data_IF_496873388750
#
_entry.id   IF_496873388750
#
_cell.length_a   1.000
_cell.length_b   1.000
_cell.length_c   1.000
_cell.angle_alpha   90.00
_cell.angle_beta   90.00
_cell.angle_gamma   90.00
#
_symmetry.space_group_name_H-M   'P 1'
#
loop_
_entity.id
_entity.type
_entity.pdbx_description
1 polymer ?
#
# COMPACT_ATOMS: atom_id res chain seq x y z
N UNK A 1 -7.74 -22.85 -6.28
CA UNK A 1 -7.17 -21.65 -5.50
C UNK A 1 -7.35 -20.08 -5.81
N UNK A 2 -7.67 -20.05 -6.87
CA UNK A 2 -7.59 -18.94 -7.66
C UNK A 2 -9.47 -17.95 -6.62
N UNK A 3 -9.89 -18.76 -6.18
CA UNK A 3 -11.10 -18.12 -5.43
C UNK A 3 -10.72 -17.49 -3.53
N UNK A 4 -9.91 -18.37 -3.72
CA UNK A 4 -9.38 -18.13 -2.03
C UNK A 4 -9.03 -16.60 -1.81
N UNK A 5 -7.79 -15.88 -2.26
CA UNK A 5 -6.83 -15.01 -2.45
C UNK A 5 -8.02 -14.16 -2.93
N UNK A 6 -9.20 -14.18 -3.60
CA UNK A 6 -9.77 -12.79 -3.82
C UNK A 6 -11.38 -12.63 -2.64
N UNK A 7 -11.38 -13.81 -1.95
CA UNK A 7 -12.23 -13.97 -0.77
C UNK A 7 -11.17 -13.19 0.21
N UNK A 8 -10.19 -12.94 0.32
CA UNK A 8 -9.14 -12.23 1.23
C UNK A 8 -9.64 -10.93 1.23
N UNK A 9 -9.06 -10.26 -0.03
CA UNK A 9 -9.53 -9.32 -0.64
C UNK A 9 -11.17 -8.67 -0.15
N UNK A 10 -11.59 -9.29 -1.12
CA UNK A 10 -13.02 -9.46 -0.37
C UNK A 10 -14.05 -8.98 1.28
N UNK A 11 -13.29 -9.80 2.02
CA UNK A 11 -13.12 -10.14 3.76
C UNK A 11 -11.94 -8.38 4.11
N UNK A 12 -11.21 -8.33 3.44
CA UNK A 12 -10.27 -7.19 3.86
C UNK A 12 -11.29 -5.53 4.01
N UNK A 13 -11.95 -5.46 2.75
CA UNK A 13 -13.27 -4.99 2.36
C UNK A 13 -14.21 -4.62 3.12
N UNK A 14 -14.71 -6.01 3.46
CA UNK A 14 -16.03 -5.89 4.00
C UNK A 14 -15.49 -5.42 5.63
N UNK A 15 -14.20 -5.71 6.00
CA UNK A 15 -14.49 -5.41 7.08
C UNK A 15 -13.82 -4.05 7.33
N UNK A 16 -13.03 -3.19 6.35
CA UNK A 16 -13.05 -1.59 6.13
C UNK A 16 -14.18 -0.96 6.17
N UNK A 17 -15.31 -1.32 5.20
CA UNK A 17 -16.75 -0.91 4.83
C UNK A 17 -17.38 -1.03 6.72
N UNK A 18 -17.69 -2.09 7.01
CA UNK A 18 -18.01 -2.55 8.37
C UNK A 18 -18.12 -2.26 9.34
N UNK A 19 -16.35 -2.11 9.77
CA UNK A 19 -15.98 -1.11 10.94
C UNK A 19 -15.29 0.75 10.78
N UNK A 20 -15.86 0.68 9.52
CA UNK A 20 -15.15 2.12 9.07
C UNK A 20 -13.54 2.83 9.22
N UNK A 21 -13.04 1.65 9.25
CA UNK A 21 -11.60 2.00 9.36
C UNK A 21 -10.62 1.60 8.46
N UNK A 22 -9.55 2.33 8.10
CA UNK A 22 -8.09 2.04 6.85
C UNK A 22 -7.82 1.09 7.62
N UNK A 23 -7.47 0.25 6.89
CA UNK A 23 -6.36 -0.96 6.98
C UNK A 23 -5.46 -1.06 6.11
N UNK A 24 -4.05 -1.74 7.01
CA UNK A 24 -2.96 -1.41 5.92
C UNK A 24 -2.22 -2.60 6.54
N UNK A 25 -1.64 -3.13 5.47
CA UNK A 25 -0.87 -4.65 5.47
C UNK A 25 0.68 -4.16 5.36
N UNK A 26 1.43 -4.41 6.62
CA UNK A 26 2.96 -4.03 6.27
C UNK A 26 3.88 -5.33 6.24
N UNK A 27 4.53 -6.04 4.92
CA UNK A 27 5.52 -6.61 4.94
C UNK A 27 6.57 -6.47 5.21
N UNK A 28 6.74 -7.03 5.79
CA UNK A 28 8.47 -7.27 6.63
C UNK A 28 9.51 -8.17 6.00
N UNK A 29 9.19 -9.16 5.05
CA UNK A 29 9.49 -10.42 4.38
C UNK A 29 9.83 -10.42 3.15
N UNK A 30 8.65 -9.83 2.61
CA UNK A 30 8.53 -10.03 0.97
C UNK A 30 7.75 -11.02 1.20
N UNK A 31 6.70 -11.54 1.79
CA UNK A 31 5.56 -12.73 1.99
C UNK A 31 4.34 -12.14 1.18
N UNK A 32 4.04 -10.93 0.57
CA UNK A 32 3.01 -10.61 -0.22
C UNK A 32 3.25 -10.96 -1.69
N UNK A 33 4.82 -10.84 -1.91
CA UNK A 33 5.14 -11.26 -3.09
C UNK A 33 5.49 -12.69 -3.33
N UNK A 34 5.47 -13.45 -2.36
CA UNK A 34 5.99 -15.06 -2.76
C UNK A 34 4.86 -15.40 -3.47
N UNK A 35 3.40 -14.63 -3.77
CA UNK A 35 2.40 -15.31 -4.94
C UNK A 35 1.92 -14.66 -5.75
N UNK A 36 1.99 -14.32 -6.80
CA UNK A 36 1.36 -13.08 -7.56
C UNK A 36 0.18 -12.91 -7.22
N UNK A 37 -1.07 -13.93 -7.41
CA UNK A 37 -2.59 -13.88 -6.99
C UNK A 37 -2.64 -13.14 -5.27
N UNK A 38 -1.87 -13.71 -4.29
CA UNK A 38 -1.62 -12.82 -2.74
C UNK A 38 -1.38 -11.10 -3.20
N UNK A 39 -0.21 -10.97 -3.72
CA UNK A 39 -0.09 -9.77 -4.00
C UNK A 39 -1.35 -9.08 -4.43
N UNK A 40 -1.67 -9.19 -5.82
CA UNK A 40 -2.77 -8.74 -6.13
C UNK A 40 -3.89 -8.50 -5.47
N UNK A 41 -4.23 -9.43 -4.69
CA UNK A 41 -5.42 -9.64 -3.65
C UNK A 41 -4.72 -8.59 -2.68
N UNK A 42 -3.70 -8.10 -2.06
CA UNK A 42 -3.46 -7.88 -0.76
C UNK A 42 -3.05 -6.10 -1.51
N UNK A 43 -2.64 -6.19 -2.47
CA UNK A 43 -2.15 -4.44 -2.94
C UNK A 43 -2.80 -3.42 -2.66
N UNK A 44 -4.35 -3.57 -2.34
CA UNK A 44 -5.06 -2.20 -2.15
C UNK A 44 -4.88 -1.42 -0.62
N UNK A 45 -4.19 -2.52 0.05
CA UNK A 45 -3.54 -2.33 1.77
C UNK A 45 -2.55 -2.10 1.86
N UNK A 46 -1.46 -2.31 0.95
CA UNK A 46 0.10 -2.26 1.37
C UNK A 46 0.37 -0.70 2.04
N UNK A 47 -0.51 -0.04 1.60
CA UNK A 47 0.11 1.90 1.78
C UNK A 47 -1.31 2.40 2.71
N UNK A 48 -1.10 3.39 3.48
CA UNK A 48 -1.94 4.26 3.86
C UNK A 48 -2.12 5.06 2.70
N UNK A 49 -3.65 5.55 2.34
CA UNK A 49 -3.74 6.33 1.02
C UNK A 49 -4.60 7.90 1.96
N UNK A 50 -5.05 8.00 2.79
CA UNK A 50 -5.92 8.67 3.49
C UNK A 50 -5.17 9.92 3.07
N UNK A 51 -5.74 11.65 3.08
CA UNK A 51 -5.28 12.70 2.70
C UNK A 51 -4.27 13.18 3.70
N UNK A 52 -4.40 13.20 4.82
CA UNK A 52 -3.55 13.53 5.69
C UNK A 52 -2.59 12.68 5.37
N UNK A 53 -2.19 11.35 5.52
CA UNK A 53 -0.67 10.56 5.60
C UNK A 53 -0.08 10.67 4.56
N UNK A 54 -1.03 11.50 3.26
CA UNK A 54 -0.54 11.81 1.90
C UNK A 54 0.47 13.05 2.08
N UNK A 55 -0.32 13.92 2.84
CA UNK A 55 -0.12 15.05 2.63
C UNK A 55 1.29 15.09 3.94
N UNK A 56 1.38 14.37 5.22
CA UNK A 56 2.27 14.19 5.67
C UNK A 56 3.64 13.48 5.32
N UNK A 57 3.53 12.75 4.14
CA UNK A 57 4.75 12.07 3.15
C UNK A 57 5.19 12.92 2.43
N UNK A 58 4.19 14.57 1.63
CA UNK A 58 4.69 15.13 0.35
C UNK A 58 6.27 14.97 0.57
N UNK A 59 6.89 15.54 1.61
CA UNK A 59 8.26 15.76 1.18
C UNK A 59 9.19 14.42 1.66
N UNK A 60 10.35 14.05 1.28
CA UNK A 60 11.32 13.27 1.41
C UNK A 60 11.62 13.41 2.84
N UNK A 61 11.94 14.46 3.53
CA UNK A 61 12.62 14.40 4.99
C UNK A 61 11.32 13.85 6.19
N UNK A 62 9.73 14.31 5.79
CA UNK A 62 8.88 13.57 6.56
C UNK A 62 8.32 12.14 5.98
N UNK A 63 8.88 12.17 4.98
CA UNK A 63 8.49 10.43 4.35
C UNK A 63 9.37 9.30 5.12
N UNK A 64 10.72 10.24 5.14
CA UNK A 64 11.71 9.16 6.15
C UNK A 64 11.73 9.13 7.61
N UNK A 65 10.83 9.67 7.95
CA UNK A 65 10.13 9.78 9.70
C UNK A 65 9.37 8.72 9.68
N UNK A 66 8.47 8.93 8.60
CA UNK A 66 6.94 7.85 8.70
C UNK A 66 7.55 6.47 8.39
N UNK A 67 8.72 6.19 7.77
CA UNK A 67 9.37 5.03 7.28
C UNK A 67 10.28 4.57 8.50
N UNK A 68 10.80 5.38 9.27
CA UNK A 68 11.27 5.02 10.43
C UNK A 68 10.83 4.25 11.54
N UNK A 69 9.46 4.91 11.37
CA UNK A 69 8.55 3.65 12.30
C UNK A 69 8.12 2.14 12.03
N UNK A 70 8.52 1.82 10.94
CA UNK A 70 7.99 0.68 10.44
C UNK A 70 9.20 -0.20 11.06
N UNK A 71 10.60 0.03 11.56
CA UNK A 71 11.47 -0.51 11.92
C UNK A 71 11.47 -0.78 13.39
N UNK A 72 10.54 0.54 13.74
CA UNK A 72 10.08 0.63 15.74
C UNK A 72 8.90 -0.24 15.81
N UNK A 73 8.22 -0.28 14.95
CA UNK A 73 6.94 -2.00 14.71
C UNK A 73 7.43 -2.72 14.33
N UNK A 74 8.42 -3.30 13.81
CA UNK A 74 9.08 -4.30 13.31
C UNK A 74 9.41 -5.00 15.06
N UNK A 75 10.15 -4.21 15.53
CA UNK A 75 11.11 -4.77 16.59
C UNK A 75 9.91 -4.73 17.49
N UNK A 76 8.90 -3.82 18.28
CA UNK A 76 8.38 -4.13 18.86
C UNK A 76 7.00 -5.51 18.77
N UNK A 77 6.61 -5.52 17.51
CA UNK A 77 5.54 -6.64 17.37
C UNK A 77 6.41 -8.18 16.91
N UNK A 78 7.79 -8.12 17.02
CA UNK A 78 8.89 -9.25 17.43
C UNK A 78 8.90 -9.49 18.72
N UNK A 79 8.82 -8.20 19.64
CA UNK A 79 9.02 -8.70 21.25
C UNK A 79 8.11 -8.72 21.90
N UNK A 80 6.82 -8.05 21.54
CA UNK A 80 5.79 -8.05 22.39
C UNK A 80 5.10 -9.32 21.98
N UNK A 81 4.86 -9.72 20.59
CA UNK A 81 4.08 -10.65 20.19
C UNK A 81 2.65 -10.81 20.04
N UNK A 82 1.76 -9.84 20.54
CA UNK A 82 0.57 -9.88 20.56
C UNK A 82 0.40 -8.21 19.79
N UNK A 83 -1.15 -8.38 19.98
CA UNK A 83 -1.82 -6.91 19.44
C UNK A 83 -1.72 -6.06 20.18
N UNK A 84 -1.26 -4.74 19.72
CA UNK A 84 -0.98 -3.66 20.63
C UNK A 84 -2.13 -2.39 19.85
N UNK A 85 -2.01 -0.88 20.53
CA UNK A 85 -2.58 0.37 20.10
C UNK A 85 -1.04 0.88 20.09
N UNK A 86 -1.38 1.77 18.69
CA UNK A 86 0.20 2.29 18.56
C UNK A 86 -0.61 3.69 17.77
N UNK A 87 0.31 5.35 18.32
CA UNK A 87 0.36 6.37 17.64
C UNK A 87 1.74 6.15 16.67
N UNK A 88 1.61 6.94 15.49
CA UNK A 88 2.58 7.10 14.48
C UNK A 88 2.80 8.37 15.17
N UNK A 89 4.19 8.63 14.48
CA UNK A 89 5.10 9.99 14.64
C UNK A 89 4.02 11.49 14.23
N UNK A 90 3.60 11.06 13.31
CA UNK A 90 2.42 12.47 13.39
C UNK A 90 1.10 12.37 14.07
N UNK A 91 0.52 11.81 14.77
CA UNK A 91 -0.09 11.53 16.05
C UNK A 91 -1.42 10.70 15.56
N UNK A 92 -1.20 9.97 14.92
CA UNK A 92 -2.30 8.83 14.50
C UNK A 92 -2.54 7.63 14.61
N UNK A 93 -3.83 7.16 15.60
CA UNK A 93 -3.74 6.29 16.17
C UNK A 93 -4.12 4.77 15.39
N UNK A 94 -2.96 3.74 15.46
CA UNK A 94 -3.91 2.42 14.97
C UNK A 94 -3.74 1.41 15.87
N UNK A 95 -4.65 -0.07 15.19
CA UNK A 95 -4.40 -1.01 16.40
C UNK A 95 -3.47 -1.63 15.21
N UNK A 96 -2.14 -2.59 15.59
CA UNK A 96 -1.15 -3.08 14.93
C UNK A 96 -1.03 -4.43 15.91
N UNK A 97 -1.49 -5.44 14.28
CA UNK A 97 -2.00 -6.58 14.41
C UNK A 97 -0.31 -7.85 13.78
N UNK A 98 0.52 -8.46 14.46
CA UNK A 98 1.32 -9.55 13.71
C UNK A 98 0.96 -10.48 13.46
N UNK A 99 1.58 -10.81 12.43
CA UNK A 99 1.53 -11.60 11.72
C UNK A 99 2.96 -12.60 11.50
N UNK A 100 2.27 -13.91 11.92
CA UNK A 100 3.42 -14.94 12.13
C UNK A 100 3.25 -15.99 11.59
N UNK A 101 4.67 -16.60 10.88
CA UNK A 101 5.20 -17.76 10.65
C UNK A 101 5.57 -18.63 11.40
N UNK A 102 5.06 -19.55 12.39
CA UNK A 102 5.79 -20.09 13.24
C UNK A 102 6.27 -19.11 14.53
N UNK A 103 7.70 -19.09 14.80
CA UNK A 103 8.54 -17.89 15.29
C UNK A 103 8.86 -16.36 14.30
N UNK A 104 8.50 -16.70 13.12
CA UNK A 104 9.07 -15.63 12.59
C UNK A 104 7.79 -14.64 11.95
N UNK A 105 8.36 -13.48 12.60
CA UNK A 105 7.42 -12.22 12.49
C UNK A 105 7.56 -11.84 10.54
N UNK A 106 6.56 -12.26 10.29
CA UNK A 106 6.50 -12.20 8.41
C UNK A 106 6.09 -10.23 7.91
N UNK A 107 4.85 -9.70 9.07
CA UNK A 107 4.22 -8.91 8.77
C UNK A 107 3.37 -8.42 9.99
N UNK A 108 2.37 -6.89 9.69
CA UNK A 108 1.60 -6.90 10.70
C UNK A 108 0.35 -6.27 9.40
N UNK A 109 -1.06 -6.29 10.16
CA UNK A 109 -1.91 -6.11 9.71
C UNK A 109 -2.34 -4.47 10.54
N UNK A 110 -2.39 -3.23 10.22
CA UNK A 110 -2.70 -2.00 10.84
C UNK A 110 -4.10 -1.60 10.70
N UNK A 111 -4.88 -1.31 11.38
CA UNK A 111 -6.06 -0.98 11.83
C UNK A 111 -6.41 0.25 12.74
N UNK A 112 -7.11 1.38 11.50
CA UNK A 112 -6.82 2.58 11.64
C UNK A 112 -7.88 3.72 10.76
N UNK A 113 -8.02 4.59 11.17
CA UNK A 113 -7.36 5.75 12.44
C UNK A 113 -8.35 5.97 13.57
N UNK A 114 -7.64 5.97 14.27
CA UNK A 114 -8.67 6.18 15.53
C UNK A 114 -8.32 7.36 16.44
N UNK A 115 -9.24 8.27 17.12
CA UNK A 115 -9.07 9.47 17.51
C UNK A 115 -8.39 8.81 18.87
N UNK A 116 -7.31 9.66 19.17
CA UNK A 116 -6.83 9.03 20.67
C UNK A 116 -6.87 10.29 21.24
N UNK A 117 -5.96 10.80 22.32
CA UNK A 117 -5.64 11.86 22.77
C UNK A 117 -5.39 13.06 22.24
N UNK A 118 -6.75 13.69 22.12
CA UNK A 118 -6.65 14.90 21.53
C UNK A 118 -5.54 16.20 21.05
N UNK A 119 -5.14 16.32 22.52
CA UNK A 119 -4.34 17.04 22.65
C UNK A 119 -2.70 16.62 22.51
N UNK A 120 -2.21 15.75 22.37
CA UNK A 120 -1.31 14.67 22.57
C UNK A 120 -0.71 14.80 20.95
N UNK A 121 -2.06 14.41 20.10
CA UNK A 121 -2.35 14.10 18.74
C UNK A 121 -1.84 15.60 18.22
N UNK A 122 -2.77 16.69 18.60
CA UNK A 122 -2.59 17.96 17.88
C UNK A 122 -0.90 18.28 18.46
N UNK A 123 -0.36 18.22 19.45
CA UNK A 123 0.91 18.19 19.75
C UNK A 123 1.85 17.87 18.44
N UNK A 124 1.76 16.46 18.35
CA UNK A 124 2.61 15.69 17.57
C UNK A 124 2.69 16.10 15.89
N UNK A 125 1.28 16.42 15.30
CA UNK A 125 1.08 17.16 14.18
C UNK A 125 1.77 18.59 14.22
N UNK A 126 1.82 19.36 15.20
CA UNK A 126 2.79 20.98 15.06
C UNK A 126 4.08 20.45 15.34
N UNK A 127 4.34 19.45 16.02
CA UNK A 127 5.83 18.93 16.31
C UNK A 127 6.30 18.30 14.81
N UNK A 128 5.35 17.33 14.38
CA UNK A 128 6.16 16.81 13.04
C UNK A 128 6.19 18.06 11.15
N UNK A 129 4.96 18.69 11.23
CA UNK A 129 4.99 19.84 10.50
C UNK A 129 6.50 20.69 10.81
N UNK A 130 7.00 20.97 12.22
CA UNK A 130 7.84 21.71 11.98
C UNK A 130 9.15 21.15 11.37
N UNK A 131 9.07 20.50 11.46
CA UNK A 131 10.44 19.98 10.71
C UNK A 131 10.84 20.77 9.72
N UNK A 132 12.06 20.30 8.83
CA UNK A 132 12.60 20.66 7.98
C UNK A 132 12.39 20.17 6.44
N UNK A 133 11.84 20.49 5.54
CA UNK A 133 11.20 21.94 5.65
C UNK A 133 9.62 21.69 5.78
N UNK A 134 9.21 23.07 6.34
CA UNK A 134 8.02 23.30 7.29
C UNK A 134 6.84 22.90 6.47
N UNK A 135 6.06 22.22 6.66
CA UNK A 135 4.55 21.71 6.79
C UNK A 135 3.48 22.77 7.43
N UNK A 136 2.56 23.04 6.46
CA UNK A 136 1.53 23.62 7.12
C UNK A 136 0.64 23.26 8.00
N UNK A 137 0.71 23.04 9.61
CA UNK A 137 0.23 22.70 10.56
C UNK A 137 -1.44 22.61 10.32
N UNK A 138 -1.90 23.77 10.26
CA UNK A 138 -3.21 24.26 10.04
C UNK A 138 -4.21 23.36 9.10
N UNK A 139 -3.42 23.04 8.05
CA UNK A 139 -3.90 21.92 6.86
C UNK A 139 -3.99 20.70 7.33
N UNK A 140 -2.51 20.39 7.88
CA UNK A 140 -2.30 18.93 8.50
C UNK A 140 -3.04 18.85 9.57
N UNK A 141 -3.59 19.38 10.02
CA UNK A 141 -5.03 19.47 11.39
C UNK A 141 -6.26 19.21 10.74
N UNK A 142 -6.57 20.14 9.46
CA UNK A 142 -7.85 20.02 8.63
C UNK A 142 -8.13 18.16 8.13
N UNK A 143 -6.98 18.28 7.54
CA UNK A 143 -7.02 17.00 7.09
C UNK A 143 -6.74 15.91 7.78
N UNK A 144 -5.77 15.78 9.31
CA UNK A 144 -6.43 14.85 10.08
C UNK A 144 -7.68 14.85 11.12
N UNK A 145 -9.02 16.08 11.05
CA UNK A 145 -9.70 15.53 11.21
C UNK A 145 -10.95 14.94 10.47
N UNK A 146 -10.60 15.08 8.75
CA UNK A 146 -11.35 14.55 7.75
C UNK A 146 -10.59 12.93 8.17
N UNK A 147 -9.47 12.57 8.16
CA UNK A 147 -9.17 11.00 8.10
C UNK A 147 -9.31 10.46 9.38
N UNK A 148 -9.93 10.67 10.52
CA UNK A 148 -9.94 10.15 11.46
C UNK A 148 -11.76 9.75 11.51
N UNK A 149 -12.00 8.24 12.01
CA UNK A 149 -13.21 7.84 11.77
C UNK A 149 -13.40 7.43 13.51
N UNK A 150 -14.41 8.02 14.19
CA UNK A 150 -14.94 7.19 15.49
C UNK A 150 -15.61 6.25 15.11
N UNK A 151 -15.02 4.56 15.59
CA UNK A 151 -15.44 3.78 15.41
C UNK A 151 -16.98 3.47 16.16
N UNK A 152 -18.30 2.99 14.89
CA UNK A 152 -19.26 2.97 15.42
C UNK A 152 -19.44 1.54 15.62
N UNK A 153 -18.48 0.40 16.26
CA UNK A 153 -18.29 -0.99 16.47
C UNK A 153 -17.84 -1.38 17.17
N UNK A 154 -18.04 -2.61 17.84
CA UNK A 154 -16.99 -2.71 19.06
C UNK A 154 -16.07 -3.51 18.36
N UNK A 155 -14.82 -2.71 19.18
CA UNK A 155 -13.21 -2.56 18.37
C UNK A 155 -12.99 -4.19 18.94
N UNK A 156 -13.54 -4.90 19.69
CA UNK A 156 -13.17 -6.00 20.09
C UNK A 156 -13.71 -7.27 19.10
N UNK A 157 -14.68 -7.22 18.63
CA UNK A 157 -15.21 -8.00 17.34
C UNK A 157 -14.30 -7.87 16.18
N UNK A 158 -13.76 -6.65 16.32
CA UNK A 158 -12.83 -6.24 14.85
C UNK A 158 -11.73 -6.81 15.24
N UNK A 159 -10.94 -6.41 16.33
CA UNK A 159 -9.80 -7.01 16.64
C UNK A 159 -9.40 -8.91 16.32
N UNK A 160 -10.33 -9.24 16.95
CA UNK A 160 -10.95 -10.92 16.75
C UNK A 160 -10.54 -11.48 15.17
N UNK A 161 -11.57 -10.63 14.03
CA UNK A 161 -11.67 -10.68 12.76
C UNK A 161 -10.41 -10.67 12.45
N UNK A 162 -9.25 -9.57 12.59
CA UNK A 162 -8.50 -9.37 12.31
C UNK A 162 -6.99 -10.23 12.82
N UNK A 163 -7.37 -10.62 14.11
CA UNK A 163 -6.23 -11.84 14.58
C UNK A 163 -6.14 -12.77 14.05
N UNK A 164 -7.47 -13.85 13.54
CA UNK A 164 -7.93 -15.19 12.86
C UNK A 164 -7.21 -14.57 11.37
N UNK A 165 -7.52 -13.24 10.93
CA UNK A 165 -6.90 -13.03 9.61
C UNK A 165 -5.67 -12.95 9.05
N UNK A 166 -4.80 -12.64 9.94
CA UNK A 166 -3.06 -12.08 10.50
C UNK A 166 -2.59 -13.70 11.07
N UNK A 167 -3.36 -14.82 11.55
CA UNK A 167 -3.06 -16.29 11.67
C UNK A 167 -3.21 -17.13 10.15
N UNK A 168 -4.37 -16.56 9.89
CA UNK A 168 -4.56 -17.23 8.06
C UNK A 168 -3.41 -17.01 6.80
N UNK A 169 -3.29 -15.37 7.27
CA UNK A 169 -2.33 -15.30 6.23
C UNK A 169 -0.57 -15.95 6.85
N UNK A 170 -0.48 -16.28 7.65
CA UNK A 170 0.80 -16.57 8.18
C UNK A 170 0.76 -17.91 8.02
N UNK A 171 -0.24 -18.84 7.85
CA UNK A 171 -0.71 -20.31 7.44
C UNK A 171 -0.53 -20.25 5.92
N UNK A 172 -1.10 -19.12 5.26
CA UNK A 172 -0.77 -19.25 3.78
C UNK A 172 0.74 -19.33 3.30
N UNK A 173 1.03 -18.04 4.05
CA UNK A 173 3.06 -18.01 3.64
C UNK A 173 3.36 -19.04 4.11
N UNK A 174 3.05 -20.01 4.93
CA UNK A 174 3.97 -20.95 5.26
C UNK A 174 3.82 -22.05 4.49
N UNK A 175 2.61 -22.41 3.66
CA UNK A 175 2.28 -23.47 2.74
C UNK A 175 2.91 -23.14 1.33
N UNK A 176 2.49 -21.95 0.73
CA UNK A 176 3.14 -21.46 -0.17
C UNK A 176 5.07 -21.46 -0.13
N UNK A 177 5.51 -21.28 1.07
CA UNK A 177 7.07 -21.16 1.16
C UNK A 177 7.42 -22.53 0.95
N UNK A 178 6.69 -23.55 1.61
CA UNK A 178 6.74 -25.19 1.81
C UNK A 178 6.79 -25.98 0.40
N UNK A 179 6.36 -25.26 -0.52
CA UNK A 179 5.87 -25.57 -1.94
C UNK A 179 7.18 -24.79 -3.12
N UNK A 180 7.46 -23.85 -2.67
CA UNK A 180 8.56 -23.61 -3.49
C UNK A 180 9.99 -24.29 -3.47
N UNK A 181 10.77 -25.09 -4.57
CA UNK A 181 11.86 -25.17 -4.10
C UNK A 181 12.80 -24.22 -3.79
N UNK A 182 13.53 -24.39 -2.32
CA UNK A 182 14.85 -24.40 -2.28
C UNK A 182 15.12 -22.77 -2.68
N UNK A 183 14.70 -21.43 -2.37
CA UNK A 183 15.15 -19.79 -2.31
C UNK A 183 16.06 -19.82 -1.07
N UNK A 184 16.86 -19.87 -0.72
CA UNK A 184 17.73 -19.47 0.84
C UNK A 184 17.38 -18.32 1.36
N UNK A 185 16.61 -17.66 0.60
CA UNK A 185 16.72 -16.39 1.34
C UNK A 185 15.45 -15.48 1.55
N UNK A 186 14.42 -16.43 1.85
CA UNK A 186 13.22 -15.93 2.49
C UNK A 186 13.55 -16.38 3.69
N UNK A 187 13.13 -15.12 4.78
CA UNK A 187 13.90 -15.67 6.33
C UNK A 187 15.14 -15.24 6.91
N UNK A 188 14.66 -13.77 7.10
CA UNK A 188 14.92 -12.38 8.45
C UNK A 188 14.73 -11.73 7.84
N UNK A 189 13.91 -10.52 8.13
CA UNK A 189 14.09 -8.98 8.15
C UNK A 189 15.83 -8.78 8.00
N UNK A 190 16.61 -9.13 6.87
CA UNK A 190 17.62 -8.39 6.67
C UNK A 190 17.19 -7.07 6.18
N UNK A 191 17.57 -5.82 7.20
CA UNK A 191 18.14 -4.50 6.89
C UNK A 191 18.82 -4.08 5.64
N UNK A 192 18.22 -5.32 4.70
CA UNK A 192 18.53 -4.83 3.01
C UNK A 192 18.13 -3.95 2.71
N UNK A 193 18.81 -2.78 2.65
CA UNK A 193 19.05 -1.34 2.09
C UNK A 193 17.93 -1.64 0.41
N UNK A 194 17.49 -2.78 0.19
CA UNK A 194 17.25 -2.98 -1.69
C UNK A 194 15.48 -3.56 -1.65
N UNK A 195 15.14 -4.45 0.48
CA UNK A 195 13.86 -4.44 0.14
C UNK A 195 12.99 -2.99 0.91
N UNK A 196 13.55 -2.08 1.27
CA UNK A 196 13.52 -0.98 1.96
C UNK A 196 13.43 -0.29 0.78
N UNK A 197 14.28 0.16 -0.05
CA UNK A 197 14.06 1.16 -1.45
C UNK A 197 13.14 0.41 -2.33
N UNK A 198 12.99 -0.86 -2.35
CA UNK A 198 11.95 -1.26 -3.49
C UNK A 198 10.60 -1.18 -3.21
N UNK A 199 10.35 -1.32 -1.51
CA UNK A 199 8.78 -0.51 -0.92
C UNK A 199 8.92 0.53 -1.23
N UNK A 200 9.35 1.28 -0.69
CA UNK A 200 9.69 3.03 -1.30
C UNK A 200 9.05 3.02 -2.89
N UNK A 201 9.78 2.37 -3.50
CA UNK A 201 10.00 2.84 -5.17
C UNK A 201 8.33 2.42 -5.15
N UNK A 202 8.00 1.12 -5.09
CA UNK A 202 6.47 0.86 -5.30
C UNK A 202 5.34 1.56 -4.42
N UNK A 203 5.42 2.08 -3.05
CA UNK A 203 4.63 3.10 -2.55
C UNK A 203 4.60 4.65 -3.74
N UNK A 204 5.74 5.10 -3.69
CA UNK A 204 6.24 6.22 -4.29
C UNK A 204 5.02 5.91 -5.80
N UNK A 205 5.32 4.90 -6.76
CA UNK A 205 4.72 5.19 -7.79
C UNK A 205 3.07 4.50 -7.85
N UNK A 206 2.86 4.20 -6.59
CA UNK A 206 1.13 4.04 -6.53
C UNK A 206 0.82 5.62 -5.98
N UNK A 207 1.07 6.09 -5.18
CA UNK A 207 0.70 7.28 -4.89
C UNK A 207 0.60 8.62 -5.79
N UNK A 208 1.83 8.34 -6.89
CA UNK A 208 2.37 9.74 -7.89
C UNK A 208 1.60 9.40 -9.26
N UNK A 209 1.16 7.75 -9.64
CA UNK A 209 0.58 6.75 -10.97
C UNK A 209 0.66 8.08 -12.61
N UNK A 210 -0.43 9.52 -11.46
CA UNK A 210 -1.57 9.97 -12.56
C UNK A 210 -0.25 10.86 -12.94
N UNK A 211 0.78 11.39 -11.94
CA UNK A 211 2.17 12.67 -12.75
C UNK A 211 3.11 12.06 -13.57
N UNK A 212 4.01 12.76 -13.99
CA UNK A 212 5.39 11.74 -15.04
C UNK A 212 6.27 11.69 -13.53
N UNK A 213 6.63 10.24 -13.75
CA UNK A 213 7.29 9.70 -12.83
C UNK A 213 8.72 9.73 -13.88
N UNK A 214 9.74 10.28 -13.30
CA UNK A 214 11.39 9.53 -13.96
C UNK A 214 11.86 8.60 -12.83
N UNK A 215 13.01 8.26 -13.82
CA UNK A 215 13.90 7.53 -12.55
C UNK A 215 14.65 7.95 -11.91
N UNK A 216 15.15 9.12 -12.28
CA UNK A 216 15.77 10.33 -11.22
C UNK A 216 14.76 10.52 -9.95
N UNK A 217 14.16 10.94 -10.04
CA UNK A 217 12.86 11.47 -9.06
C UNK A 217 13.14 10.37 -8.24
N UNK A 218 12.46 8.86 -8.83
CA UNK A 218 12.14 7.87 -8.09
C UNK A 218 13.74 7.68 -7.43
N UNK A 219 14.79 7.28 -8.12
CA UNK A 219 15.92 6.79 -7.03
C UNK A 219 16.17 8.26 -6.51
N UNK A 220 15.78 9.32 -6.24
CA UNK A 220 16.37 10.46 -5.14
C UNK A 220 15.54 10.05 -4.28
N UNK A 221 14.05 9.74 -4.28
CA UNK A 221 12.97 9.67 -3.00
C UNK A 221 13.80 8.52 -2.46
N UNK A 222 14.59 7.34 -3.35
CA UNK A 222 14.57 6.42 -2.72
C UNK A 222 16.18 6.48 -1.87
N UNK A 223 16.82 7.39 -1.89
CA UNK A 223 18.16 7.75 -1.79
C UNK A 223 19.29 6.86 -2.45
N UNK A 224 18.98 6.67 -3.68
CA UNK A 224 19.63 5.56 -4.02
C UNK A 224 20.50 5.92 -5.45
N UNK A 225 20.94 5.50 -6.22
CA UNK A 225 21.39 6.28 -7.82
C UNK A 225 20.47 5.58 -8.43
N UNK A 226 20.20 5.56 -9.79
CA UNK A 226 19.42 5.39 -11.02
C UNK A 226 19.52 4.11 -11.27
N UNK A 227 20.83 3.81 -11.40
CA UNK A 227 21.58 2.51 -11.98
C UNK A 227 21.12 1.12 -11.22
N UNK A 228 21.25 1.75 -9.40
CA UNK A 228 21.27 0.96 -8.51
C UNK A 228 19.69 0.69 -8.02
N UNK A 229 18.75 1.59 -8.44
CA UNK A 229 17.36 1.37 -8.23
C UNK A 229 16.82 0.46 -9.09
N UNK A 230 17.00 0.77 -10.67
CA UNK A 230 16.79 0.29 -11.88
C UNK A 230 17.31 -1.30 -11.77
N UNK A 231 18.37 -1.59 -11.35
CA UNK A 231 18.99 -2.99 -11.39
C UNK A 231 17.93 -3.92 -10.02
N UNK A 232 17.78 -3.14 -8.89
CA UNK A 232 17.13 -3.96 -7.84
C UNK A 232 15.64 -3.88 -8.30
N UNK A 233 14.95 -2.82 -8.98
CA UNK A 233 13.68 -2.65 -9.33
C UNK A 233 13.19 -3.73 -10.55
N UNK A 234 14.01 -3.90 -11.26
CA UNK A 234 14.03 -5.01 -12.35
C UNK A 234 14.14 -6.50 -11.34
N UNK A 235 14.91 -6.61 -11.16
CA UNK A 235 15.79 -8.10 -10.25
C UNK A 235 14.12 -8.28 -9.13
N UNK A 236 13.86 -7.42 -8.95
CA UNK A 236 12.71 -7.83 -7.69
C UNK A 236 11.04 -8.07 -8.12
N UNK A 237 11.04 -7.07 -9.40
CA UNK A 237 9.86 -7.06 -9.94
C UNK A 237 9.70 -7.37 -11.54
N UNK A 238 10.76 -8.07 -11.97
CA UNK A 238 10.75 -8.49 -13.30
C UNK A 238 10.60 -7.66 -14.65
N UNK A 239 10.34 -6.38 -14.26
CA UNK A 239 10.23 -5.45 -15.45
C UNK A 239 10.85 -4.40 -14.87
N UNK A 240 11.31 -3.27 -16.03
CA UNK A 240 11.47 -2.21 -15.41
C UNK A 240 10.55 -0.82 -15.09
N UNK A 241 11.00 0.10 -14.75
CA UNK A 241 10.37 1.43 -13.77
C UNK A 241 9.28 1.42 -14.61
N UNK A 242 9.36 1.98 -16.04
CA UNK A 242 8.36 2.58 -16.49
C UNK A 242 7.35 1.60 -17.07
N UNK A 243 7.81 0.50 -17.54
CA UNK A 243 6.45 -0.63 -17.48
C UNK A 243 5.67 -1.50 -16.37
N UNK A 244 6.61 -1.06 -15.11
CA UNK A 244 5.55 -1.65 -14.32
C UNK A 244 4.55 0.22 -13.97
N UNK A 245 4.79 0.87 -14.00
CA UNK A 245 4.43 2.36 -13.99
C UNK A 245 2.86 2.38 -15.18
N UNK A 246 3.69 2.12 -16.25
CA UNK A 246 2.06 1.90 -16.99
C UNK A 246 1.39 0.56 -16.82
N UNK A 247 1.75 -0.53 -15.92
CA UNK A 247 1.17 -1.41 -15.75
C UNK A 247 -0.38 -1.27 -14.58
N UNK A 248 0.32 -0.56 -13.59
CA UNK A 248 -0.39 -0.49 -12.71
C UNK A 248 -1.68 1.03 -12.95
N UNK A 249 -1.19 1.84 -14.15
CA UNK A 249 -2.16 2.95 -14.62
C UNK A 249 -3.02 2.14 -15.43
N UNK A 250 -2.50 0.73 -16.47
CA UNK A 250 -3.54 0.07 -16.61
C UNK A 250 -4.61 -0.89 -15.95
N UNK A 251 -4.08 -0.87 -15.11
CA UNK A 251 -4.93 -1.68 -13.73
C UNK A 251 -6.24 -0.54 -13.31
N UNK A 252 -5.86 0.60 -12.98
CA UNK A 252 -6.37 1.21 -12.49
C UNK A 252 -7.50 2.25 -13.89
N UNK A 253 -7.09 1.95 -14.76
CA UNK A 253 -8.08 2.57 -15.92
C UNK A 253 -8.77 1.32 -16.30
N UNK A 254 -9.10 0.07 -15.50
CA UNK A 254 -10.12 -1.02 -16.04
C UNK A 254 -11.31 -0.39 -15.33
N UNK A 255 -11.34 -0.10 -14.27
CA UNK A 255 -12.45 0.14 -13.68
C UNK A 255 -13.57 1.85 -14.08
N UNK A 256 -12.81 2.79 -14.56
CA UNK A 256 -13.60 3.11 -14.93
C UNK A 256 -14.26 2.81 -16.45
N UNK A 257 -12.93 2.21 -17.34
CA UNK A 257 -13.53 1.60 -18.68
C UNK A 257 -14.99 1.09 -18.36
N UNK A 258 -15.16 0.05 -17.32
CA UNK A 258 -16.42 -0.92 -17.03
C UNK A 258 -17.61 0.09 -16.15
N UNK A 259 -17.52 0.80 -15.90
CA UNK A 259 -18.26 1.33 -14.80
C UNK A 259 -18.62 2.66 -15.31
N UNK A 260 -18.16 3.49 -15.80
CA UNK A 260 -17.74 4.83 -16.10
C UNK A 260 -18.45 5.42 -18.18
N UNK A 261 -19.34 6.58 -17.83
CA UNK A 261 -19.40 6.27 -19.57
C UNK A 261 -17.85 7.92 -19.79
N UNK A 262 -17.59 7.68 -18.91
CA UNK A 262 -16.49 8.53 -19.52
C UNK A 262 -15.23 8.20 -20.96
N UNK A 263 -15.12 9.62 -21.52
CA UNK A 263 -14.47 8.95 -23.39
C UNK A 263 -12.96 8.47 -22.68
N UNK A 264 -12.73 7.39 -23.53
CA UNK A 264 -11.12 7.19 -23.53
C UNK A 264 -10.30 8.24 -23.23
N UNK A 265 -10.41 8.81 -23.76
CA UNK A 265 -9.77 10.10 -23.71
C UNK A 265 -9.45 10.71 -22.19
N UNK A 266 -10.61 11.13 -21.54
CA UNK A 266 -10.76 11.39 -20.33
C UNK A 266 -10.17 10.41 -19.13
N UNK A 267 -10.52 9.23 -19.72
CA UNK A 267 -10.02 8.04 -18.48
C UNK A 267 -8.03 7.76 -18.81
N UNK A 268 -7.88 8.17 -19.97
CA UNK A 268 -6.21 8.27 -19.98
C UNK A 268 -5.80 9.40 -19.66
N UNK A 269 -6.36 10.51 -19.16
CA UNK A 269 -5.85 11.62 -18.79
C UNK A 269 -6.03 11.41 -17.35
N UNK A 270 -7.24 10.90 -16.68
CA UNK A 270 -7.58 10.33 -15.21
C UNK A 270 -5.96 9.60 -14.63
N UNK A 271 -5.65 8.79 -15.49
CA UNK A 271 -4.64 7.37 -15.02
C UNK A 271 -3.12 8.37 -15.53
N UNK A 272 -3.06 9.48 -16.32
CA UNK A 272 -1.88 9.94 -16.03
C UNK A 272 -0.97 9.64 -17.36
N UNK A 273 -1.86 9.67 -18.93
CA UNK A 273 -1.46 9.79 -20.03
C UNK A 273 -1.85 11.50 -20.70
N UNK A 274 -1.03 11.66 -20.79
CA UNK A 274 -0.87 13.02 -22.17
C UNK A 274 -1.52 12.84 -23.24
N UNK A 275 -1.79 11.72 -23.72
CA UNK A 275 -1.82 11.46 -25.14
C UNK A 275 -2.98 9.71 -25.46
N UNK A 276 -4.14 10.08 -25.36
CA UNK A 276 -4.82 9.13 -25.69
C UNK A 276 -4.68 7.93 -26.84
N UNK A 277 -3.84 8.44 -27.30
CA UNK A 277 -3.37 7.33 -28.66
C UNK A 277 -2.14 6.53 -27.73
N UNK A 278 -0.91 6.86 -27.32
CA UNK A 278 -0.75 6.06 -26.64
C UNK A 278 -1.04 5.48 -25.15
N UNK A 279 -1.82 5.99 -24.84
CA UNK A 279 -2.80 4.96 -23.63
C UNK A 279 -3.17 4.00 -24.66
N UNK A 280 -3.91 4.13 -25.87
CA UNK A 280 -4.65 2.94 -26.16
C UNK A 280 -3.69 1.68 -26.44
N UNK A 281 -2.18 1.99 -27.25
CA UNK A 281 -1.55 1.18 -27.40
C UNK A 281 -1.02 0.75 -26.33
N UNK A 282 -0.59 1.37 -25.55
CA UNK A 282 0.21 0.59 -24.17
C UNK A 282 -1.35 0.12 -23.42
N UNK A 283 -2.38 0.34 -23.21
CA UNK A 283 -3.16 -0.58 -23.11
C UNK A 283 -3.45 -1.66 -23.27
N UNK A 284 -3.31 -2.08 -25.15
CA UNK A 284 -3.80 -3.00 -25.75
C UNK A 284 -2.52 -4.10 -25.81
N UNK A 285 -1.00 -3.17 -25.57
CA UNK A 285 0.19 -4.56 -25.52
C UNK A 285 -0.20 -4.82 -24.25
N UNK A 286 -0.41 -4.24 -23.04
CA UNK A 286 -0.12 -4.48 -21.67
C UNK A 286 -1.60 -5.77 -21.56
N UNK A 287 -2.81 -5.43 -21.79
CA UNK A 287 -3.84 -5.65 -21.61
C UNK A 287 -4.31 -7.28 -23.08
N UNK A 288 -3.88 -6.93 -23.98
CA UNK A 288 -4.30 -7.84 -25.00
C UNK A 288 -5.44 -7.49 -25.91
N UNK A 289 -6.20 -6.44 -25.40
CA UNK A 289 -7.38 -6.17 -26.78
C UNK A 289 -7.47 -4.49 -25.96
N UNK A 290 -7.93 -3.39 -26.96
CA UNK A 290 -8.06 -2.27 -26.96
C UNK A 290 -8.78 -1.93 -26.15
N UNK A 291 -8.61 -0.28 -25.39
CA UNK A 291 -9.52 0.20 -24.35
C UNK A 291 -11.37 -0.02 -24.86
N UNK A 292 -11.61 0.51 -25.83
CA UNK A 292 -12.61 0.29 -26.79
C UNK A 292 -13.25 -0.94 -26.45
N UNK A 293 -12.68 -2.21 -26.84
CA UNK A 293 -13.25 -3.31 -26.88
C UNK A 293 -13.34 -3.76 -25.54
N UNK A 294 -12.32 -3.23 -24.70
CA UNK A 294 -12.68 -3.77 -23.43
C UNK A 294 -13.76 -3.43 -22.62
N UNK A 295 -13.83 -1.94 -23.08
CA UNK A 295 -15.24 -1.61 -22.26
C UNK A 295 -16.76 -1.92 -23.30
N UNK A 296 -16.69 -2.35 -24.38
CA UNK A 296 -17.23 -3.05 -25.24
C UNK A 296 -18.13 -4.55 -24.19
N UNK A 297 -17.12 -5.27 -23.26
CA UNK A 297 -17.03 -6.47 -23.55
C UNK A 297 -17.65 -6.80 -21.78
N UNK A 298 -16.86 -5.96 -21.42
CA UNK A 298 -16.73 -5.34 -19.80
C UNK A 298 -17.55 -4.24 -19.19
N UNK A 299 -18.27 -3.65 -19.71
CA UNK A 299 -19.50 -2.03 -19.11
C UNK A 299 -20.45 -3.17 -19.02
N UNK A 300 -21.09 -2.63 -17.60
CA UNK A 300 -22.06 -3.01 -17.36
C UNK A 300 -22.53 -2.03 -17.08
N UNK A 301 -24.17 -1.86 -18.67
CA UNK A 301 -25.04 -1.75 -18.78
C UNK A 301 -25.75 -2.01 -17.62
N UNK A 302 -25.96 -0.84 -16.73
CA UNK A 302 -27.70 -0.79 -16.38
C UNK A 302 -28.96 -1.19 -16.94
N UNK A 303 -29.21 -2.55 -16.79
CA UNK A 303 -30.21 -3.08 -17.83
C UNK A 303 -31.75 -2.64 -16.47
#
# INVERSE_FOLDING_TARGET
>A
MDSSFQKINAYLRYLTERHGVQLCIKDFCGFVAINKQLDEALRPFLAHTNPFCMYMKSDQAHYRICLSMIRKMYHKCERDRHTYFGMCHAGLGEYVIPIFDGDMLIGSINAGFFQNQERKTLHRICRACAQTPPLDADLAQRLYRQSIHTPSVDVGHMLSALELLAEYLGQIYHLLRSTQPHSDTVGRYHDSSEDTILAHALEYIRTNYKNRITVAELSAFCHCSDSYLSRIFKRRTGVNINVYVNKVRMELAKNPLCLSNESIAEIAASVGFGDPNYFSRVFTQIIGISPTEFRKRFHQNDA
#
